data_IF_321826788679
#
_entry.id   IF_321826788679
#
_cell.length_a   1.000
_cell.length_b   1.000
_cell.length_c   1.000
_cell.angle_alpha   90.00
_cell.angle_beta   90.00
_cell.angle_gamma   90.00
#
_symmetry.space_group_name_H-M   'P 1'
#
loop_
_entity.id
_entity.type
_entity.pdbx_description
1 polymer ?
#
# COMPACT_ATOMS: atom_id res chain seq x y z
N UNK A 1 63.60 -49.48 -17.45
CA UNK A 1 62.39 -48.67 -16.64
C UNK A 1 61.39 -47.43 -17.12
N UNK A 2 60.85 -47.49 -16.69
CA UNK A 2 59.43 -47.04 -18.13
C UNK A 2 59.57 -45.39 -17.90
N UNK A 3 59.64 -44.79 -19.24
CA UNK A 3 59.27 -43.58 -19.53
C UNK A 3 57.78 -43.00 -19.34
N UNK A 4 57.27 -42.13 -18.35
CA UNK A 4 55.78 -42.12 -18.33
C UNK A 4 55.29 -40.60 -18.71
N UNK A 5 54.54 -40.93 -20.49
CA UNK A 5 54.19 -39.72 -20.81
C UNK A 5 52.85 -39.06 -20.07
N UNK A 6 52.95 -37.88 -19.54
CA UNK A 6 51.75 -37.46 -18.77
C UNK A 6 50.72 -36.43 -20.74
N UNK A 7 49.59 -37.22 -20.17
CA UNK A 7 48.46 -36.66 -21.22
C UNK A 7 48.27 -35.00 -20.53
N UNK A 8 47.97 -34.26 -21.03
CA UNK A 8 47.47 -32.71 -20.76
C UNK A 8 45.96 -32.75 -21.40
N UNK A 9 45.12 -32.94 -20.55
CA UNK A 9 43.46 -32.85 -20.71
C UNK A 9 43.69 -31.69 -20.81
N UNK A 10 42.90 -30.96 -21.70
CA UNK A 10 42.36 -29.82 -22.25
C UNK A 10 40.66 -29.63 -21.24
N UNK A 11 41.02 -28.79 -20.40
CA UNK A 11 39.01 -28.38 -19.68
C UNK A 11 38.64 -27.30 -20.92
N UNK A 12 37.78 -27.75 -21.45
CA UNK A 12 37.13 -26.55 -22.20
C UNK A 12 35.88 -26.40 -21.17
N UNK A 13 36.01 -25.25 -20.38
CA UNK A 13 35.31 -24.15 -19.71
C UNK A 13 34.01 -23.67 -20.45
N UNK A 14 32.88 -24.23 -20.68
CA UNK A 14 31.30 -23.56 -21.14
C UNK A 14 31.47 -22.55 -20.06
N UNK A 15 31.72 -21.23 -20.52
CA UNK A 15 30.77 -20.19 -20.01
C UNK A 15 29.81 -20.00 -20.57
N UNK A 16 28.42 -20.11 -19.44
CA UNK A 16 27.09 -20.15 -19.77
C UNK A 16 27.31 -18.29 -19.55
N UNK A 17 26.80 -17.71 -20.31
CA UNK A 17 26.30 -16.28 -20.45
C UNK A 17 25.04 -16.54 -19.95
N UNK A 18 24.99 -15.91 -18.81
CA UNK A 18 23.64 -15.46 -18.21
C UNK A 18 23.52 -14.25 -18.90
N UNK A 19 23.01 -13.74 -19.66
CA UNK A 19 22.06 -12.38 -19.92
C UNK A 19 21.15 -12.29 -18.72
N UNK A 20 21.45 -11.08 -18.16
CA UNK A 20 20.56 -10.35 -17.51
C UNK A 20 19.45 -10.31 -18.15
N UNK A 21 18.23 -10.99 -17.72
CA UNK A 21 16.79 -10.75 -17.89
C UNK A 21 16.53 -9.05 -17.52
N UNK A 22 17.07 -8.04 -18.12
CA UNK A 22 15.77 -6.96 -18.18
C UNK A 22 14.69 -7.22 -17.55
N UNK A 23 14.11 -7.08 -16.93
CA UNK A 23 13.11 -7.40 -16.21
C UNK A 23 11.88 -6.23 -16.60
N UNK A 24 11.25 -6.06 -17.89
CA UNK A 24 10.85 -4.49 -18.45
C UNK A 24 9.65 -4.81 -17.46
N UNK A 25 9.50 -3.96 -16.53
CA UNK A 25 8.35 -3.87 -15.26
C UNK A 25 7.16 -2.93 -16.56
N UNK A 26 6.54 -3.63 -17.90
CA UNK A 26 5.53 -2.55 -18.47
C UNK A 26 4.82 -2.89 -18.05
N UNK A 27 3.66 -1.96 -18.24
CA UNK A 27 2.31 -2.48 -17.45
C UNK A 27 1.65 -2.84 -18.33
N UNK A 28 1.10 -4.29 -18.16
CA UNK A 28 0.42 -4.76 -19.25
C UNK A 28 -1.11 -4.72 -18.98
N UNK A 29 -2.05 -3.92 -19.28
CA UNK A 29 -3.08 -4.05 -19.23
C UNK A 29 -4.25 -5.04 -19.37
N UNK A 30 -4.02 -5.85 -19.67
CA UNK A 30 -4.28 -7.52 -19.67
C UNK A 30 -3.91 -8.18 -18.26
N UNK A 31 -2.86 -8.21 -17.62
CA UNK A 31 -2.60 -8.70 -16.59
C UNK A 31 -3.41 -7.98 -15.51
N UNK A 32 -4.36 -6.93 -15.55
CA UNK A 32 -5.40 -6.22 -14.80
C UNK A 32 -6.79 -7.19 -14.59
N UNK A 33 -7.36 -6.84 -13.75
CA UNK A 33 -8.65 -7.32 -13.60
C UNK A 33 -9.51 -6.31 -14.62
N UNK A 34 -10.21 -6.86 -15.78
CA UNK A 34 -10.63 -5.86 -16.46
C UNK A 34 -11.82 -5.54 -15.72
N UNK A 35 -12.70 -6.37 -14.74
CA UNK A 35 -13.76 -4.99 -13.86
C UNK A 35 -12.90 -3.98 -12.94
N UNK A 36 -11.95 -4.01 -12.58
CA UNK A 36 -11.05 -2.84 -12.19
C UNK A 36 -11.52 -1.64 -12.69
N UNK A 37 -11.52 -1.78 -14.04
CA UNK A 37 -11.51 -0.43 -14.79
C UNK A 37 -13.55 0.07 -15.23
N UNK A 38 -13.78 1.40 -15.13
CA UNK A 38 -14.82 1.78 -14.97
C UNK A 38 -14.95 2.41 -16.51
N UNK A 39 -13.71 2.44 -16.93
CA UNK A 39 -14.15 2.38 -18.38
C UNK A 39 -12.31 1.66 -19.17
N UNK A 40 -12.83 1.58 -20.63
CA UNK A 40 -11.39 0.91 -21.19
C UNK A 40 -10.61 2.06 -21.09
N UNK A 41 -9.40 1.92 -20.75
CA UNK A 41 -7.96 2.31 -20.44
C UNK A 41 -7.37 2.99 -21.65
N UNK A 42 -7.32 3.88 -21.85
CA UNK A 42 -6.85 5.19 -22.90
C UNK A 42 -5.27 5.67 -22.85
N UNK A 43 -4.48 5.37 -23.85
CA UNK A 43 -2.93 5.97 -24.19
C UNK A 43 -3.23 7.18 -24.35
N UNK A 44 -2.39 8.52 -23.66
CA UNK A 44 -2.21 9.94 -23.33
C UNK A 44 -0.94 10.00 -23.37
N UNK A 45 -0.16 11.34 -23.49
CA UNK A 45 0.58 11.82 -23.92
C UNK A 45 0.69 12.63 -22.03
N UNK A 46 1.65 11.98 -21.56
CA UNK A 46 2.69 12.42 -20.37
C UNK A 46 3.85 13.27 -20.28
N UNK A 47 4.07 13.38 -18.81
CA UNK A 47 5.63 13.99 -18.78
C UNK A 47 5.90 13.26 -17.36
N UNK A 48 6.67 12.33 -17.43
CA UNK A 48 8.01 11.75 -16.36
C UNK A 48 8.48 12.67 -15.18
N UNK A 49 8.59 11.37 -14.17
CA UNK A 49 8.89 13.02 -13.08
C UNK A 49 10.44 13.78 -13.24
N UNK A 50 11.28 13.15 -14.06
CA UNK A 50 12.35 13.96 -14.72
C UNK A 50 12.03 14.38 -16.15
N UNK A 51 10.73 14.97 -16.07
CA UNK A 51 10.60 16.24 -16.96
C UNK A 51 10.44 15.19 -18.72
N UNK A 52 10.69 14.10 -18.90
CA UNK A 52 10.75 13.54 -19.95
C UNK A 52 9.26 13.10 -21.01
N UNK A 53 9.45 13.41 -21.79
CA UNK A 53 7.94 13.35 -22.38
C UNK A 53 7.90 11.90 -22.60
N UNK A 54 6.85 11.07 -22.43
CA UNK A 54 6.28 9.78 -22.46
C UNK A 54 4.59 9.65 -23.07
N UNK A 55 4.66 8.48 -22.89
CA UNK A 55 3.10 7.93 -22.76
C UNK A 55 2.32 6.99 -22.10
N UNK A 56 0.86 7.36 -21.58
CA UNK A 56 0.60 6.70 -20.14
C UNK A 56 -0.42 6.09 -20.71
N UNK A 57 -0.75 4.93 -20.00
CA UNK A 57 -1.86 4.46 -19.93
C UNK A 57 -3.32 5.58 -18.82
N UNK A 58 -3.92 5.79 -19.44
CA UNK A 58 -5.03 7.06 -18.61
C UNK A 58 -5.81 5.61 -18.04
N UNK A 59 -6.03 5.78 -16.86
CA UNK A 59 -6.64 4.18 -15.99
C UNK A 59 -7.51 5.19 -15.03
N UNK A 60 -9.67 4.86 -15.24
CA UNK A 60 -10.22 5.02 -14.12
C UNK A 60 -10.49 3.83 -13.90
N UNK A 61 -10.66 3.79 -12.30
CA UNK A 61 -11.22 2.96 -11.41
C UNK A 61 -12.48 3.52 -10.29
N UNK A 62 -12.90 2.63 -10.38
CA UNK A 62 -13.95 2.89 -8.71
C UNK A 62 -13.61 3.11 -7.82
N UNK A 63 -14.03 3.94 -6.30
CA UNK A 63 -13.49 3.58 -5.16
C UNK A 63 -13.24 2.45 -4.55
N UNK A 64 -13.81 1.30 -4.91
CA UNK A 64 -13.14 0.00 -4.40
C UNK A 64 -13.85 -1.08 -5.72
N UNK A 65 -12.81 -2.32 -5.85
CA UNK A 65 -13.21 -3.70 -6.29
C UNK A 65 -14.72 -3.99 -6.09
N UNK A 66 -15.37 -4.88 -6.92
CA UNK A 66 -16.77 -5.14 -6.48
C UNK A 66 -16.91 -6.13 -5.61
N UNK A 67 -15.51 -7.09 -5.48
CA UNK A 67 -15.92 -8.24 -5.04
C UNK A 67 -14.76 -8.50 -3.39
N UNK A 68 -14.41 -7.41 -3.58
CA UNK A 68 -13.16 -6.53 -2.27
C UNK A 68 -14.17 -6.37 -1.10
N UNK A 69 -14.02 -7.47 -0.08
CA UNK A 69 -14.60 -7.22 0.86
C UNK A 69 -13.51 -6.26 2.24
N UNK A 70 -14.26 -5.37 2.76
CA UNK A 70 -13.30 -4.69 2.90
C UNK A 70 -13.68 -4.13 4.93
N UNK A 71 -12.19 -4.62 5.36
CA UNK A 71 -12.48 -3.80 7.13
C UNK A 71 -12.83 -4.80 7.82
N UNK A 72 -13.41 -5.38 9.19
CA UNK A 72 -13.48 -3.98 10.04
C UNK A 72 -11.59 -3.20 10.22
N UNK A 73 -11.90 -2.27 10.54
CA UNK A 73 -11.01 -0.95 10.51
C UNK A 73 -11.04 -0.77 12.26
N UNK A 74 -11.75 0.31 12.66
CA UNK A 74 -11.85 0.05 14.15
C UNK A 74 -12.90 -0.54 15.05
N UNK A 75 -12.34 -1.36 15.80
CA UNK A 75 -13.18 -1.90 16.60
C UNK A 75 -14.19 -0.66 17.59
N UNK A 76 -15.76 -0.96 17.79
CA UNK A 76 -16.45 -0.32 18.39
C UNK A 76 -16.38 -0.03 19.89
N UNK A 77 -15.50 -1.54 20.87
CA UNK A 77 -15.42 -1.69 22.50
C UNK A 77 -14.35 -2.19 22.11
N UNK A 78 -13.30 -1.84 23.60
CA UNK A 78 -12.50 -2.89 23.78
C UNK A 78 -12.81 -4.38 23.87
N UNK A 79 -14.30 -5.07 23.92
CA UNK A 79 -14.61 -5.93 23.77
C UNK A 79 -14.31 -6.83 22.49
N UNK A 80 -14.57 -6.00 21.25
CA UNK A 80 -14.61 -6.20 20.02
C UNK A 80 -12.76 -6.08 19.37
N UNK A 81 -12.76 -6.73 18.20
CA UNK A 81 -11.09 -6.44 17.41
C UNK A 81 -11.77 -5.98 16.10
N UNK A 82 -10.86 -4.78 15.88
CA UNK A 82 -10.28 -3.84 14.24
C UNK A 82 -9.83 -4.40 13.12
N UNK A 83 -9.20 -3.83 12.99
CA UNK A 83 -8.65 -4.06 11.81
C UNK A 83 -6.89 -4.96 12.26
N UNK A 84 -5.45 -4.10 11.65
CA UNK A 84 -4.57 -3.97 11.68
C UNK A 84 -3.57 -2.38 12.21
N UNK A 85 -2.93 -2.04 13.07
CA UNK A 85 -2.00 -1.00 13.19
C UNK A 85 -0.29 -1.17 12.97
N UNK A 86 0.53 -0.78 12.25
CA UNK A 86 1.99 -0.90 12.13
C UNK A 86 2.46 0.35 13.31
N UNK A 87 2.31 -0.17 14.72
CA UNK A 87 2.77 0.66 15.47
C UNK A 87 4.76 1.06 15.50
N UNK A 88 5.42 2.15 15.57
CA UNK A 88 6.42 3.14 15.37
C UNK A 88 6.58 3.04 16.87
N UNK A 89 6.21 2.87 17.78
CA UNK A 89 6.78 4.16 19.09
C UNK A 89 7.37 2.43 19.81
N UNK A 90 7.53 2.62 21.26
CA UNK A 90 7.88 1.47 21.99
C UNK A 90 6.79 0.47 21.72
N UNK A 91 7.99 -1.09 21.72
CA UNK A 91 7.22 -2.13 21.31
C UNK A 91 6.61 -1.81 20.26
N UNK A 92 7.57 -1.46 19.01
CA UNK A 92 6.81 -1.10 17.71
C UNK A 92 6.85 -2.96 17.41
N UNK A 93 5.82 -2.98 16.50
CA UNK A 93 5.25 -4.14 15.29
C UNK A 93 4.15 -3.76 14.43
N UNK A 94 3.64 -5.11 14.21
CA UNK A 94 2.33 -5.14 13.41
C UNK A 94 1.67 -5.76 14.30
N UNK A 95 0.27 -4.48 15.31
CA UNK A 95 -0.67 -5.35 15.79
C UNK A 95 -1.92 -5.46 15.47
N UNK A 96 -2.80 -6.30 16.20
CA UNK A 96 -4.18 -6.22 15.86
C UNK A 96 -4.72 -5.51 16.35
N UNK A 97 -5.70 -4.03 15.84
CA UNK A 97 -6.61 -3.61 16.68
C UNK A 97 -7.61 -4.30 18.09
N UNK A 98 -7.21 -4.54 19.17
CA UNK A 98 -7.84 -5.06 19.95
C UNK A 98 -7.62 -4.58 21.46
N UNK A 99 -8.39 -4.85 22.47
CA UNK A 99 -8.10 -4.63 23.65
C UNK A 99 -6.55 -4.66 24.48
N UNK A 100 -6.00 -5.22 23.82
CA UNK A 100 -4.68 -5.53 24.70
C UNK A 100 -3.56 -4.44 23.52
N UNK A 101 -3.81 -4.27 22.60
CA UNK A 101 -3.01 -3.02 21.74
C UNK A 101 -3.65 -1.79 22.12
N UNK A 102 -5.38 -1.45 22.34
CA UNK A 102 -5.85 -0.05 22.94
C UNK A 102 -5.18 0.04 24.06
N UNK A 103 -5.24 -0.96 25.54
CA UNK A 103 -4.63 -0.72 27.05
C UNK A 103 -3.23 -0.54 26.77
N UNK A 104 -2.26 -1.10 25.62
CA UNK A 104 -0.99 -0.91 25.34
C UNK A 104 -0.45 0.44 25.18
N UNK A 105 -1.21 1.41 24.50
CA UNK A 105 -1.55 2.39 23.64
C UNK A 105 -2.09 4.07 25.10
N UNK A 106 -2.70 3.20 25.56
CA UNK A 106 -3.35 4.07 27.14
C UNK A 106 -2.17 4.29 28.37
N UNK A 107 -1.26 3.10 28.18
CA UNK A 107 -0.69 3.23 29.16
C UNK A 107 0.82 4.16 28.53
N UNK A 108 0.92 3.96 26.93
CA UNK A 108 1.97 5.05 26.78
C UNK A 108 1.66 6.21 26.73
N UNK A 109 -0.01 6.83 27.58
CA UNK A 109 -0.12 7.95 26.84
C UNK A 109 -1.30 8.15 25.47
N UNK A 110 -1.64 7.14 25.16
CA UNK A 110 -2.38 7.61 23.66
C UNK A 110 -3.64 6.97 23.94
N UNK A 111 -4.55 7.50 24.54
CA UNK A 111 -5.84 6.76 25.11
C UNK A 111 -7.28 7.02 23.91
N UNK A 112 -7.37 5.93 23.63
CA UNK A 112 -8.59 5.49 22.48
C UNK A 112 -9.75 5.60 22.50
N UNK A 113 -10.25 5.32 23.88
CA UNK A 113 -11.51 4.79 24.69
C UNK A 113 -12.07 5.83 25.82
N UNK A 114 -13.18 5.51 25.80
CA UNK A 114 -13.84 5.66 27.34
C UNK A 114 -14.07 5.12 28.31
N UNK A 115 -14.20 5.15 29.50
CA UNK A 115 -13.73 4.37 31.12
C UNK A 115 -14.60 3.67 30.88
N UNK A 116 -16.27 3.62 30.14
CA UNK A 116 -16.90 2.32 29.68
C UNK A 116 -16.31 1.26 28.58
N UNK A 117 -15.21 1.75 27.98
CA UNK A 117 -14.41 0.73 26.99
C UNK A 117 -15.33 0.88 26.04
N UNK A 118 -16.01 2.37 25.11
CA UNK A 118 -16.49 2.71 23.63
C UNK A 118 -14.61 3.32 23.45
N UNK A 119 -14.96 2.65 21.89
CA UNK A 119 -13.71 2.97 21.50
C UNK A 119 -13.86 4.79 20.93
N UNK A 120 -13.37 5.60 20.84
CA UNK A 120 -13.36 6.89 20.26
C UNK A 120 -12.98 6.49 18.69
N UNK A 121 -13.80 6.85 17.33
CA UNK A 121 -14.11 6.35 16.65
C UNK A 121 -14.72 7.83 15.70
N UNK A 122 -13.79 7.93 14.65
CA UNK A 122 -14.12 9.37 14.10
C UNK A 122 -14.21 8.95 12.29
N UNK A 123 -14.91 9.46 11.90
CA UNK A 123 -14.88 9.42 10.38
C UNK A 123 -14.21 10.64 9.57
N UNK A 124 -13.14 10.92 9.46
CA UNK A 124 -12.23 12.09 8.96
C UNK A 124 -12.35 12.64 7.87
N UNK A 125 -13.77 12.33 7.17
CA UNK A 125 -14.21 12.74 5.95
C UNK A 125 -14.91 13.96 6.06
N UNK A 126 -15.69 13.97 7.43
CA UNK A 126 -16.61 14.77 7.50
C UNK A 126 -16.77 15.51 8.66
N UNK A 127 -16.49 14.69 9.83
CA UNK A 127 -15.87 15.54 11.09
C UNK A 127 -14.23 15.71 11.28
N UNK A 128 -14.11 16.59 12.36
CA UNK A 128 -13.06 16.67 13.04
C UNK A 128 -13.05 16.32 14.18
N UNK A 129 -11.61 15.25 14.09
CA UNK A 129 -11.46 14.75 15.86
C UNK A 129 -11.85 15.37 17.07
N UNK A 130 -12.49 15.55 17.89
CA UNK A 130 -12.82 16.41 19.37
C UNK A 130 -11.91 15.72 20.61
N UNK A 131 -11.34 14.68 20.67
CA UNK A 131 -10.55 14.33 21.37
C UNK A 131 -9.26 14.18 20.85
N UNK A 132 -8.16 13.22 22.24
CA UNK A 132 -6.76 13.95 21.73
C UNK A 132 -6.01 12.81 20.69
N UNK A 133 -6.95 11.72 20.88
CA UNK A 133 -6.43 10.23 20.35
C UNK A 133 -7.83 9.59 19.85
N UNK A 134 -7.87 9.60 18.51
CA UNK A 134 -8.79 8.23 17.62
C UNK A 134 -8.94 7.58 16.61
N UNK A 135 -9.86 6.51 16.28
CA UNK A 135 -9.09 5.88 15.80
C UNK A 135 -10.19 6.36 14.55
N UNK A 136 -9.44 6.35 13.03
CA UNK A 136 -10.42 7.10 11.75
C UNK A 136 -10.48 5.71 11.24
N UNK A 137 -11.88 5.84 11.12
CA UNK A 137 -12.62 4.94 10.08
C UNK A 137 -13.68 5.87 9.32
N UNK A 138 -13.61 5.56 7.84
CA UNK A 138 -13.98 6.25 6.98
C UNK A 138 -15.06 5.58 6.02
N UNK A 139 -16.03 6.40 5.77
CA UNK A 139 -16.75 5.69 5.70
C UNK A 139 -16.57 6.00 3.44
N UNK A 140 -16.66 4.53 2.85
CA UNK A 140 -16.81 4.80 1.34
C UNK A 140 -17.86 5.63 0.56
N UNK A 141 -17.23 6.17 -0.34
CA UNK A 141 -18.13 7.30 -1.26
C UNK A 141 -18.20 6.24 -2.53
N UNK A 142 -19.51 5.82 -2.97
CA UNK A 142 -19.48 4.51 -3.87
C UNK A 142 -19.75 5.10 -4.91
N UNK A 143 -20.46 6.76 -5.51
CA UNK A 143 -19.72 7.20 -6.48
C UNK A 143 -18.70 8.09 -7.08
N UNK A 144 -17.45 7.80 -6.12
CA UNK A 144 -15.84 8.00 -6.22
C UNK A 144 -15.51 7.34 -7.42
N UNK A 145 -15.08 7.97 -8.20
CA UNK A 145 -13.46 7.43 -9.51
C UNK A 145 -12.14 8.29 -9.07
N UNK A 146 -11.49 7.46 -9.54
CA UNK A 146 -9.94 7.43 -9.30
C UNK A 146 -9.27 7.51 -10.67
N UNK A 147 -8.72 8.72 -11.30
CA UNK A 147 -7.74 8.84 -12.42
C UNK A 147 -6.51 8.49 -12.36
N UNK A 148 -5.87 6.99 -13.11
CA UNK A 148 -4.29 7.78 -12.75
C UNK A 148 -3.63 7.34 -13.92
N UNK A 149 -2.26 8.02 -14.43
CA UNK A 149 -1.39 7.55 -15.21
C UNK A 149 -0.40 6.83 -14.85
N UNK A 150 -0.22 5.32 -15.43
CA UNK A 150 1.19 5.06 -15.52
C UNK A 150 1.78 4.55 -17.04
N UNK A 151 3.00 5.33 -16.70
CA UNK A 151 3.97 4.88 -18.01
C UNK A 151 3.68 3.50 -18.83
N UNK A 152 3.83 4.27 -19.99
CA UNK A 152 3.27 2.49 -20.97
C UNK A 152 5.07 1.85 -21.35
N UNK A 153 6.03 2.82 -20.95
CA UNK A 153 7.37 2.18 -20.99
C UNK A 153 8.01 3.09 -20.06
N UNK A 154 7.97 2.67 -18.83
CA UNK A 154 8.09 3.51 -17.24
C UNK A 154 9.99 3.38 -17.47
N UNK A 155 10.88 4.25 -17.36
CA UNK A 155 12.23 4.57 -17.18
C UNK A 155 13.02 4.04 -16.04
N UNK A 156 13.84 3.91 -15.50
CA UNK A 156 14.74 3.40 -14.27
C UNK A 156 14.82 4.45 -13.73
N UNK A 157 14.91 5.02 -12.75
CA UNK A 157 15.25 6.38 -11.96
C UNK A 157 16.60 5.85 -11.45
N UNK A 158 17.38 7.34 -11.68
CA UNK A 158 18.87 6.97 -11.86
C UNK A 158 19.10 6.96 -10.01
N UNK A 159 18.40 7.10 -9.33
CA UNK A 159 18.27 7.03 -7.62
C UNK A 159 17.04 6.25 -7.19
N UNK A 160 17.17 5.86 -6.11
CA UNK A 160 15.82 5.74 -5.36
C UNK A 160 15.18 6.95 -5.01
N UNK A 161 14.05 6.95 -5.29
CA UNK A 161 13.08 7.61 -4.58
C UNK A 161 12.73 7.14 -3.13
N UNK A 162 12.76 8.58 -2.19
CA UNK A 162 11.74 7.88 -0.95
C UNK A 162 10.70 8.82 -0.87
N UNK A 163 9.41 7.57 -1.07
CA UNK A 163 8.37 7.89 -1.01
C UNK A 163 7.77 8.79 0.62
N UNK A 164 8.25 9.01 1.44
CA UNK A 164 7.55 10.34 2.98
C UNK A 164 6.26 9.30 2.94
N UNK A 165 5.61 9.91 3.61
CA UNK A 165 4.03 9.30 3.96
C UNK A 165 3.02 9.83 2.93
N UNK A 166 1.99 9.07 2.66
CA UNK A 166 0.97 9.19 1.46
C UNK A 166 1.79 9.22 0.60
N UNK A 167 3.32 8.65 0.00
CA UNK A 167 3.78 8.57 -1.08
C UNK A 167 3.09 7.51 -1.86
N UNK A 168 3.18 7.60 -3.30
CA UNK A 168 2.62 6.51 -4.53
C UNK A 168 3.39 5.49 -4.91
N UNK A 169 2.82 4.58 -4.35
CA UNK A 169 3.93 3.32 -4.33
C UNK A 169 3.76 2.70 -6.12
N UNK A 170 2.00 2.67 -6.27
CA UNK A 170 1.88 1.65 -7.28
C UNK A 170 0.43 1.91 -7.51
N UNK A 171 -0.28 0.79 -7.85
CA UNK A 171 -1.46 0.25 -8.15
C UNK A 171 -1.54 -1.60 -8.36
N UNK A 172 -2.36 -1.76 -7.77
CA UNK A 172 -2.45 -3.45 -7.46
C UNK A 172 -3.59 -3.77 -8.61
N UNK A 173 -3.57 -5.03 -9.69
CA UNK A 173 -4.19 -5.84 -10.45
C UNK A 173 -5.50 -5.80 -10.74
N UNK A 174 -5.89 -5.51 -9.41
CA UNK A 174 -7.48 -5.34 -9.43
C UNK A 174 -7.79 -3.72 -9.12
N UNK A 175 -7.05 -3.02 -9.43
CA UNK A 175 -7.44 -1.71 -9.98
C UNK A 175 -7.04 -0.57 -8.46
N UNK A 176 -6.84 -1.25 -7.80
CA UNK A 176 -6.75 -0.72 -5.91
C UNK A 176 -5.23 0.02 -5.93
N UNK A 177 -4.92 1.97 -5.95
CA UNK A 177 -4.16 2.72 -5.34
C UNK A 177 -3.16 1.89 -4.32
N UNK A 178 -1.58 1.97 -4.38
CA UNK A 178 -0.52 1.68 -3.44
C UNK A 178 -0.10 2.88 -2.71
N UNK A 179 -0.49 3.10 -1.44
CA UNK A 179 0.71 3.94 -1.07
C UNK A 179 1.64 3.68 0.18
N UNK A 180 2.62 4.14 -0.06
CA UNK A 180 3.44 4.17 1.32
C UNK A 180 2.93 4.52 2.76
N UNK A 181 3.54 4.32 3.95
CA UNK A 181 3.50 4.06 5.40
C UNK A 181 2.15 5.71 5.44
N UNK A 182 1.23 5.46 6.14
CA UNK A 182 0.00 5.94 6.49
C UNK A 182 0.31 6.79 7.79
N UNK A 183 -0.27 8.31 7.89
CA UNK A 183 0.48 9.35 8.82
C UNK A 183 0.33 8.43 10.37
N UNK A 184 1.10 8.58 11.10
CA UNK A 184 1.32 8.15 12.15
C UNK A 184 0.75 8.47 13.33
N UNK A 185 0.09 7.46 14.44
CA UNK A 185 -0.09 8.52 15.54
C UNK A 185 0.86 9.17 16.19
N UNK A 186 2.00 8.81 16.66
CA UNK A 186 2.99 10.04 17.24
C UNK A 186 2.62 11.07 16.57
N UNK A 187 2.65 11.19 14.99
CA UNK A 187 2.36 12.84 13.99
C UNK A 187 1.04 13.32 14.10
N UNK A 188 0.30 12.72 14.24
CA UNK A 188 -1.20 13.39 14.39
C UNK A 188 -2.54 12.95 15.16
N UNK A 189 -1.65 12.30 16.30
CA UNK A 189 -2.49 12.30 17.47
C UNK A 189 -3.67 10.90 17.03
N UNK A 190 -3.87 10.12 15.86
CA UNK A 190 -4.89 9.50 15.20
C UNK A 190 -4.32 8.27 14.57
N UNK A 191 -5.20 7.44 14.81
CA UNK A 191 -4.64 5.72 14.04
C UNK A 191 -6.18 6.04 13.11
N UNK A 192 -5.03 5.98 11.71
CA UNK A 192 -5.74 5.41 10.82
C UNK A 192 -5.84 4.02 10.06
N UNK A 193 -6.75 3.68 10.89
CA UNK A 193 -7.14 1.94 11.54
C UNK A 193 -6.95 1.08 9.55
N UNK A 194 -5.87 0.36 9.37
CA UNK A 194 -6.37 -0.49 8.36
C UNK A 194 -6.77 -1.54 8.95
N UNK A 195 -7.28 -2.17 7.76
CA UNK A 195 -8.37 -3.96 7.42
C UNK A 195 -6.94 -4.11 7.83
N UNK A 196 -7.63 -5.97 8.31
CA UNK A 196 -6.37 -7.10 8.18
C UNK A 196 -6.05 -7.18 6.98
N UNK A 197 -6.60 -7.14 5.85
CA UNK A 197 -5.48 -6.86 4.56
C UNK A 197 -4.74 -5.45 4.34
N UNK A 198 -4.51 -4.51 5.41
CA UNK A 198 -3.54 -3.42 4.81
C UNK A 198 -4.42 -2.33 4.63
N UNK A 199 -5.24 -1.74 3.90
CA UNK A 199 -5.31 -0.70 3.06
C UNK A 199 -7.04 -0.49 4.15
N UNK A 200 -7.37 0.79 3.99
CA UNK A 200 -8.36 1.85 4.23
C UNK A 200 -9.14 2.44 3.47
N UNK A 201 -9.98 3.47 3.33
CA UNK A 201 -10.66 4.30 2.79
C UNK A 201 -10.41 5.37 3.11
N UNK A 202 -9.98 6.39 2.60
CA UNK A 202 -8.80 7.68 2.02
C UNK A 202 -10.32 8.86 2.41
N UNK A 203 -9.74 9.73 3.33
CA UNK A 203 -11.07 10.92 3.42
C UNK A 203 -11.76 11.37 2.08
N UNK A 204 -10.96 10.87 1.10
CA UNK A 204 -12.09 11.26 -0.37
C UNK A 204 -12.83 10.30 -0.79
N UNK A 205 -13.04 9.00 0.41
CA UNK A 205 -14.40 8.13 0.40
C UNK A 205 -13.68 6.94 -0.82
N UNK A 206 -12.60 6.85 -1.37
CA UNK A 206 -12.09 5.24 -1.36
C UNK A 206 -10.94 4.58 -0.99
N UNK A 207 -10.74 3.14 -1.32
CA UNK A 207 -10.47 2.08 -0.51
C UNK A 207 -8.57 2.60 -1.38
N UNK A 208 -8.06 2.27 -0.51
CA UNK A 208 -6.14 1.95 -0.73
C UNK A 208 -5.40 1.38 0.02
N UNK A 209 -4.42 0.47 -0.52
CA UNK A 209 -3.23 0.03 0.33
C UNK A 209 -2.27 0.95 0.75
N UNK A 210 -1.87 0.37 2.54
CA UNK A 210 -0.86 1.00 2.36
C UNK A 210 0.48 -0.28 2.97
N UNK A 211 -0.26 -1.63 3.15
CA UNK A 211 0.26 -2.65 3.08
C UNK A 211 0.29 -3.96 1.93
N UNK A 212 1.09 -4.29 1.73
CA UNK A 212 0.88 -5.18 0.55
C UNK A 212 2.07 -6.43 0.26
#
# INVERSE_FOLDING_TARGET
MKHHSRKVRLLVTAAILCTPQIAAAHPDLAEFEQTAFVEHPTTVDCTLTDGTAATCYEITVGYKPADLEIGPFCPATLNDAGGIWDWTGENAKLYRIDEAFLRMLDDLGYRFFDDDGAVHIVDNATDRPTVDHACINVSPDEDVTITMLLPVDPVMADQPTRLGTVGKVGVALDGVPIFSDAPSIQATGHMPALDICGGHVDPGGWYHWHAT
#
